data_IF_666846760523
#
_entry.id   IF_666846760523
#
_cell.length_a   1.000
_cell.length_b   1.000
_cell.length_c   1.000
_cell.angle_alpha   90.00
_cell.angle_beta   90.00
_cell.angle_gamma   90.00
#
_symmetry.space_group_name_H-M   'P 1'
#
loop_
_entity.id
_entity.type
_entity.pdbx_description
1 polymer ?
#
# COMPACT_ATOMS: atom_id res chain seq x y z
N UNK A 1 -0.08 -20.89 -29.09
CA UNK A 1 -0.23 -21.06 -27.76
C UNK A 1 0.56 -20.51 -26.76
N UNK A 2 0.89 -19.28 -26.66
CA UNK A 2 2.08 -18.43 -25.70
C UNK A 2 2.46 -17.26 -25.27
N UNK A 3 1.01 -16.40 -25.12
CA UNK A 3 1.32 -15.20 -24.80
C UNK A 3 0.21 -14.37 -23.90
N UNK A 4 -0.66 -15.11 -23.65
CA UNK A 4 -2.16 -14.95 -22.52
C UNK A 4 -1.49 -15.08 -21.22
N UNK A 5 -0.82 -16.39 -21.27
CA UNK A 5 -0.54 -16.64 -19.19
C UNK A 5 0.16 -15.65 -18.78
N UNK A 6 1.35 -15.21 -19.43
CA UNK A 6 2.57 -14.61 -18.70
C UNK A 6 2.02 -13.49 -18.36
N UNK A 7 0.25 -12.71 -18.96
CA UNK A 7 0.66 -11.41 -18.56
C UNK A 7 0.02 -11.26 -17.14
N UNK A 8 -1.04 -12.14 -16.99
CA UNK A 8 -1.89 -12.40 -15.76
C UNK A 8 -0.86 -12.93 -14.52
N UNK A 9 -0.34 -13.08 -14.67
CA UNK A 9 0.88 -13.82 -13.82
C UNK A 9 2.11 -12.76 -13.19
N UNK A 10 2.00 -11.92 -14.15
CA UNK A 10 2.53 -10.50 -14.06
C UNK A 10 1.79 -9.43 -13.18
N UNK A 11 0.53 -9.52 -13.34
CA UNK A 11 0.01 -8.55 -12.98
C UNK A 11 -0.90 -8.78 -11.25
N UNK A 12 -0.83 -10.33 -11.45
CA UNK A 12 -1.37 -10.56 -9.63
C UNK A 12 -0.23 -9.96 -9.31
N UNK A 13 1.18 -10.52 -9.57
CA UNK A 13 2.23 -9.93 -8.87
C UNK A 13 2.67 -8.58 -8.57
N UNK A 14 2.35 -7.63 -9.41
CA UNK A 14 2.09 -6.36 -8.91
C UNK A 14 1.22 -5.82 -8.10
N UNK A 15 0.27 -6.73 -8.05
CA UNK A 15 -0.98 -6.69 -7.47
C UNK A 15 -0.46 -6.57 -5.84
N UNK A 16 0.28 -7.90 -5.81
CA UNK A 16 0.63 -8.27 -4.24
C UNK A 16 1.52 -7.36 -4.00
N UNK A 17 3.05 -6.66 -4.86
CA UNK A 17 3.38 -5.99 -4.44
C UNK A 17 2.59 -4.81 -4.19
N UNK A 18 2.11 -4.45 -4.59
CA UNK A 18 1.00 -2.95 -4.24
C UNK A 18 0.26 -3.14 -2.84
N UNK A 19 1.01 -4.05 -2.50
CA UNK A 19 0.23 -4.63 -0.88
C UNK A 19 -1.75 -4.83 -1.39
N UNK A 20 -2.02 -5.66 -2.20
CA UNK A 20 -3.50 -5.67 -2.20
C UNK A 20 -3.64 -6.98 -1.96
N UNK A 21 -5.04 -7.44 -0.95
CA UNK A 21 -5.16 -8.57 -0.49
C UNK A 21 -5.96 -9.99 -1.26
N UNK A 22 -5.23 -10.41 -1.11
CA UNK A 22 -6.36 -12.00 -2.01
C UNK A 22 -7.75 -11.69 -2.17
N UNK A 23 -8.30 -10.71 -1.55
CA UNK A 23 -9.71 -10.94 -2.01
C UNK A 23 -9.96 -9.86 -3.36
N UNK A 24 -8.97 -8.76 -2.84
CA UNK A 24 -8.64 -7.33 -3.83
C UNK A 24 -8.45 -7.76 -4.99
N UNK A 25 -7.15 -8.73 -5.06
CA UNK A 25 -6.98 -8.93 -6.35
C UNK A 25 -8.03 -10.10 -7.28
N UNK A 26 -8.63 -10.84 -6.70
CA UNK A 26 -10.05 -11.61 -7.20
C UNK A 26 -10.59 -10.67 -7.68
N UNK A 27 -11.05 -9.87 -6.98
CA UNK A 27 -11.91 -8.64 -7.25
C UNK A 27 -11.80 -7.80 -8.26
N UNK A 28 -10.24 -7.40 -8.73
CA UNK A 28 -9.64 -6.78 -9.61
C UNK A 28 -9.67 -7.26 -11.07
N UNK A 29 -9.30 -9.20 -10.86
CA UNK A 29 -8.79 -9.68 -11.78
C UNK A 29 -10.65 -10.20 -12.62
N UNK A 30 -11.59 -10.07 -11.68
CA UNK A 30 -13.22 -10.40 -12.08
C UNK A 30 -13.51 -9.19 -13.14
N UNK A 31 -13.16 -7.70 -12.51
CA UNK A 31 -13.30 -6.75 -13.48
C UNK A 31 -13.10 -6.48 -14.32
N UNK A 32 -11.90 -6.89 -14.20
CA UNK A 32 -10.47 -7.09 -15.78
C UNK A 32 -11.01 -7.63 -16.71
N UNK A 33 -12.07 -9.37 -16.56
CA UNK A 33 -12.85 -9.69 -17.23
C UNK A 33 -14.03 -9.54 -17.86
N UNK A 34 -14.53 -8.66 -17.11
CA UNK A 34 -15.64 -7.82 -17.37
C UNK A 34 -15.59 -6.46 -17.76
N UNK A 35 -14.72 -5.94 -18.12
CA UNK A 35 -14.18 -4.46 -18.58
C UNK A 35 -14.59 -3.92 -17.97
N UNK A 36 -14.19 -3.79 -16.42
CA UNK A 36 -14.72 -2.60 -15.80
C UNK A 36 -13.79 -1.64 -15.11
N UNK A 37 -13.31 -0.67 -16.41
CA UNK A 37 -12.71 -0.04 -15.78
C UNK A 37 -12.30 0.67 -14.85
N UNK A 38 -13.62 0.96 -14.46
CA UNK A 38 -13.95 1.95 -13.06
C UNK A 38 -13.81 1.54 -12.15
N UNK A 39 -14.22 0.39 -12.10
CA UNK A 39 -13.88 -0.85 -10.63
C UNK A 39 -12.42 -0.93 -10.15
N UNK A 40 -11.80 -1.55 -11.01
CA UNK A 40 -10.48 -1.71 -11.14
C UNK A 40 -9.90 -0.54 -10.57
N UNK A 41 -9.91 0.98 -11.40
CA UNK A 41 -8.96 2.25 -10.82
C UNK A 41 -9.94 2.11 -9.17
N UNK A 42 -10.99 2.01 -8.87
CA UNK A 42 -11.66 2.41 -7.68
C UNK A 42 -11.13 1.67 -6.36
N UNK A 43 -10.71 0.38 -7.15
CA UNK A 43 -9.58 -0.24 -5.82
C UNK A 43 -8.39 0.00 -5.50
N UNK A 44 -8.07 0.27 -6.81
CA UNK A 44 -6.30 0.35 -6.62
C UNK A 44 -6.20 2.32 -6.06
N UNK A 45 -6.99 2.84 -5.44
CA UNK A 45 -7.66 4.42 -5.53
C UNK A 45 -8.02 4.01 -3.96
N UNK A 46 -8.08 3.27 -3.47
CA UNK A 46 -8.54 2.66 -2.27
C UNK A 46 -7.61 2.30 -1.75
N UNK A 47 -6.66 1.18 -2.13
CA UNK A 47 -5.63 0.62 -1.44
C UNK A 47 -4.68 1.91 -1.29
N UNK A 48 -4.37 2.93 -2.83
CA UNK A 48 -3.56 3.79 -2.19
C UNK A 48 -3.72 4.71 -1.02
N UNK A 49 -4.84 4.93 -0.94
CA UNK A 49 -5.20 5.42 0.27
C UNK A 49 -5.17 4.99 1.70
N UNK A 50 -5.02 3.68 1.55
CA UNK A 50 -5.33 3.02 2.92
C UNK A 50 -3.76 2.85 3.30
N UNK A 51 -2.44 2.51 1.84
CA UNK A 51 -0.90 2.94 2.05
C UNK A 51 -0.31 4.18 3.10
N UNK A 52 -1.24 5.16 2.37
CA UNK A 52 -0.72 6.68 2.56
C UNK A 52 -1.25 6.91 4.56
N UNK A 53 -2.81 6.28 4.45
CA UNK A 53 -2.88 6.56 5.72
C UNK A 53 -1.77 5.59 6.75
N UNK A 54 -1.92 4.20 6.77
CA UNK A 54 -0.59 3.47 7.12
C UNK A 54 0.71 4.42 7.23
N UNK A 55 1.12 5.15 6.24
CA UNK A 55 2.44 5.97 6.18
C UNK A 55 2.37 6.82 7.66
N UNK A 56 1.36 8.25 7.25
CA UNK A 56 0.74 8.95 8.33
C UNK A 56 0.46 8.56 9.88
N UNK A 57 0.27 7.33 9.76
CA UNK A 57 0.26 6.76 11.39
C UNK A 57 1.42 6.15 11.64
N UNK A 58 2.37 5.65 11.12
CA UNK A 58 4.03 5.13 11.52
C UNK A 58 4.58 6.72 11.80
N UNK A 59 4.71 7.59 10.57
CA UNK A 59 5.18 8.85 11.23
C UNK A 59 4.84 9.64 12.37
N UNK A 60 3.31 9.70 12.66
CA UNK A 60 3.21 9.79 14.13
C UNK A 60 3.89 8.64 15.44
N UNK A 61 3.91 7.79 14.73
CA UNK A 61 4.82 7.00 16.05
C UNK A 61 6.27 7.32 15.86
N UNK A 62 6.55 7.49 14.71
CA UNK A 62 7.82 8.18 15.21
C UNK A 62 8.18 8.99 15.48
N UNK A 63 7.05 10.48 15.29
CA UNK A 63 7.44 11.69 16.11
C UNK A 63 7.06 11.47 17.84
N UNK A 64 6.11 10.33 18.20
CA UNK A 64 6.11 10.32 19.50
C UNK A 64 7.90 9.43 19.92
N UNK A 65 7.69 8.84 19.22
CA UNK A 65 9.53 8.09 19.85
C UNK A 65 10.01 9.28 19.97
N UNK A 66 10.74 9.70 19.02
CA UNK A 66 11.77 11.21 18.86
C UNK A 66 11.42 11.91 19.85
N UNK A 67 10.26 12.16 20.32
CA UNK A 67 10.21 12.97 21.41
C UNK A 67 10.27 12.30 22.54
N UNK A 68 9.47 11.23 22.43
CA UNK A 68 10.44 10.54 23.84
C UNK A 68 12.26 10.23 23.96
N UNK A 69 12.43 10.31 22.54
CA UNK A 69 13.77 10.36 22.86
C UNK A 69 14.71 11.35 22.98
N UNK A 70 14.19 12.18 23.11
CA UNK A 70 14.77 13.81 23.06
C UNK A 70 14.77 14.32 24.84
N UNK A 71 13.11 13.57 25.21
CA UNK A 71 13.13 14.08 26.59
C UNK A 71 14.22 13.09 27.42
N UNK A 72 14.77 11.84 27.16
CA UNK A 72 15.18 10.63 27.67
C UNK A 72 16.58 11.32 27.72
N UNK A 73 17.11 11.99 26.12
CA UNK A 73 18.39 11.90 25.91
C UNK A 73 18.69 13.37 26.74
N UNK A 74 17.74 13.86 27.43
CA UNK A 74 18.13 14.88 28.17
C UNK A 74 18.60 16.11 28.13
N UNK A 75 18.09 17.10 27.29
CA UNK A 75 18.57 18.75 26.86
C UNK A 75 19.83 18.89 27.41
N UNK A 76 21.02 18.00 26.65
CA UNK A 76 22.09 17.97 26.62
C UNK A 76 22.43 19.35 25.84
N UNK A 77 21.74 20.59 26.14
CA UNK A 77 22.24 21.82 25.42
C UNK A 77 23.46 21.89 25.96
N UNK A 78 25.08 21.49 25.69
CA UNK A 78 26.31 22.32 25.75
C UNK A 78 26.22 23.20 25.15
N UNK A 79 26.40 24.01 25.96
CA UNK A 79 26.48 25.85 25.72
C UNK A 79 28.01 25.89 24.94
#
# INVERSE_FOLDING_TARGET
>A
MSKEQNKDNSLIQNLEDAGCSCEEIRDYLKYDKEGLDGNKICLLIKQRKYLLDCIHETQKQLDCLDYLLYKVKGCKCKK
#
